data_IF_623653472235
#
_entry.id   IF_623653472235
#
_cell.length_a   1.000
_cell.length_b   1.000
_cell.length_c   1.000
_cell.angle_alpha   90.00
_cell.angle_beta   90.00
_cell.angle_gamma   90.00
#
_symmetry.space_group_name_H-M   'P 1'
#
loop_
_entity.id
_entity.type
_entity.pdbx_description
1 polymer ?
#
# COMPACT_ATOMS: atom_id res chain seq x y z
N UNK A 1 -38.45 8.62 -39.22
CA UNK A 1 -38.39 8.26 -37.46
C UNK A 1 -37.51 9.63 -37.44
N UNK A 2 -38.19 10.47 -36.54
CA UNK A 2 -37.90 12.05 -36.25
C UNK A 2 -36.90 11.94 -35.12
N UNK A 3 -36.48 12.50 -35.44
CA UNK A 3 -35.21 12.85 -34.52
C UNK A 3 -35.48 13.46 -33.12
N UNK A 4 -35.51 12.54 -31.86
CA UNK A 4 -35.93 12.76 -31.12
C UNK A 4 -35.46 14.43 -29.79
N UNK A 5 -37.12 15.22 -29.75
CA UNK A 5 -36.62 16.75 -29.77
C UNK A 5 -35.50 16.71 -28.30
N UNK A 6 -34.02 17.17 -28.98
CA UNK A 6 -33.28 18.23 -27.93
C UNK A 6 -33.82 19.61 -27.62
N UNK A 7 -35.06 19.86 -27.62
CA UNK A 7 -36.01 21.60 -27.48
C UNK A 7 -36.19 20.78 -26.24
N UNK A 8 -35.74 21.11 -25.22
CA UNK A 8 -36.09 21.96 -23.74
C UNK A 8 -35.24 21.33 -22.30
N UNK A 9 -34.19 21.43 -22.52
CA UNK A 9 -33.19 20.71 -21.46
C UNK A 9 -31.95 21.22 -21.50
N UNK A 10 -31.53 22.09 -20.51
CA UNK A 10 -30.66 23.32 -20.77
C UNK A 10 -28.81 21.78 -20.90
N UNK A 11 -28.18 22.65 -22.24
CA UNK A 11 -27.08 21.29 -22.80
C UNK A 11 -26.31 20.86 -21.70
N UNK A 12 -25.47 22.39 -20.59
CA UNK A 12 -24.92 22.09 -19.15
C UNK A 12 -25.77 21.69 -18.45
N UNK A 13 -27.00 21.50 -17.93
CA UNK A 13 -27.50 20.55 -16.89
C UNK A 13 -27.37 18.91 -17.53
N UNK A 14 -27.48 18.26 -18.72
CA UNK A 14 -27.22 17.27 -19.33
C UNK A 14 -25.95 17.00 -19.27
N UNK A 15 -25.07 17.78 -19.31
CA UNK A 15 -23.40 17.43 -19.39
C UNK A 15 -23.03 17.40 -17.88
N UNK A 16 -23.66 18.38 -17.09
CA UNK A 16 -23.50 18.34 -15.39
C UNK A 16 -24.10 16.99 -15.00
N UNK A 17 -25.11 16.36 -15.21
CA UNK A 17 -26.04 14.81 -14.94
C UNK A 17 -25.11 13.70 -15.53
N UNK A 18 -24.60 13.72 -16.66
CA UNK A 18 -23.95 12.45 -16.57
C UNK A 18 -22.48 12.71 -16.56
N UNK A 19 -21.83 14.05 -16.00
CA UNK A 19 -20.71 13.90 -15.38
C UNK A 19 -20.95 13.38 -13.73
N UNK A 20 -21.63 13.60 -13.37
CA UNK A 20 -21.82 12.61 -11.86
C UNK A 20 -22.14 11.82 -11.86
N UNK A 21 -23.22 11.33 -13.04
CA UNK A 21 -23.30 9.64 -13.04
C UNK A 21 -21.91 8.90 -13.49
N UNK A 22 -20.78 9.24 -14.27
CA UNK A 22 -19.51 8.62 -14.57
C UNK A 22 -18.70 8.79 -13.40
N UNK A 23 -18.73 10.13 -13.05
CA UNK A 23 -18.12 10.17 -11.52
C UNK A 23 -18.39 9.25 -10.04
N UNK A 24 -20.05 9.33 -10.14
CA UNK A 24 -20.34 7.97 -8.85
C UNK A 24 -20.48 6.64 -9.06
N UNK A 25 -20.19 6.10 -10.18
CA UNK A 25 -19.71 4.66 -10.69
C UNK A 25 -18.36 4.41 -10.38
N UNK A 26 -17.47 5.74 -10.73
CA UNK A 26 -16.20 5.67 -10.48
C UNK A 26 -15.61 5.45 -9.15
N UNK A 27 -16.44 5.93 -8.25
CA UNK A 27 -16.57 6.12 -7.03
C UNK A 27 -16.98 4.99 -6.23
N UNK A 28 -18.12 4.30 -6.61
CA UNK A 28 -18.58 2.93 -6.26
C UNK A 28 -17.89 2.13 -6.63
N UNK A 29 -16.72 1.87 -8.11
CA UNK A 29 -15.85 0.64 -8.40
C UNK A 29 -14.57 0.62 -6.99
N UNK A 30 -14.11 2.38 -6.84
CA UNK A 30 -13.26 2.22 -6.13
C UNK A 30 -13.56 1.48 -5.03
N UNK A 31 -14.93 2.11 -4.14
CA UNK A 31 -15.50 1.41 -2.58
C UNK A 31 -15.56 -0.08 -2.71
N UNK A 32 -16.21 -0.64 -3.76
CA UNK A 32 -16.38 -2.12 -3.94
C UNK A 32 -14.44 -2.65 -4.32
N UNK A 33 -13.92 -2.27 -4.40
CA UNK A 33 -12.17 -3.07 -4.54
C UNK A 33 -11.73 -2.71 -3.06
N UNK A 34 -11.76 -1.88 -2.62
CA UNK A 34 -11.81 -1.43 -0.88
C UNK A 34 -12.01 -2.32 -0.05
N UNK A 35 -13.66 -3.03 -0.63
CA UNK A 35 -14.24 -3.67 0.24
C UNK A 35 -13.89 -5.10 -0.09
N UNK A 36 -13.54 -5.71 -1.69
CA UNK A 36 -12.67 -6.96 -1.71
C UNK A 36 -11.57 -7.27 -1.00
N UNK A 37 -10.58 -5.98 -0.91
CA UNK A 37 -9.30 -6.15 -0.35
C UNK A 37 -9.29 -6.64 1.09
N UNK A 38 -9.90 -5.68 1.79
CA UNK A 38 -10.26 -5.65 3.33
C UNK A 38 -10.81 -7.08 3.48
N UNK A 39 -11.74 -7.57 2.69
CA UNK A 39 -12.72 -8.91 2.92
C UNK A 39 -11.82 -10.21 3.08
N UNK A 40 -10.74 -9.98 2.06
CA UNK A 40 -9.83 -11.07 1.90
C UNK A 40 -8.40 -10.62 2.61
N UNK A 41 -8.00 -9.88 3.34
CA UNK A 41 -7.10 -9.44 4.12
C UNK A 41 -7.10 -10.35 5.92
N UNK A 42 -6.09 -11.66 5.53
CA UNK A 42 -6.10 -12.58 6.59
C UNK A 42 -4.28 -11.77 7.09
N UNK A 43 -4.75 -11.21 8.17
CA UNK A 43 -3.84 -10.63 9.21
C UNK A 43 -3.32 -11.73 9.89
N UNK A 44 -2.18 -12.13 9.32
CA UNK A 44 -1.16 -12.89 10.31
C UNK A 44 -0.63 -12.14 11.87
N UNK A 45 -1.35 -12.05 12.51
CA UNK A 45 -0.73 -11.69 14.20
C UNK A 45 0.11 -12.65 14.48
N UNK A 46 1.44 -12.39 13.71
CA UNK A 46 2.62 -12.86 14.71
C UNK A 46 2.81 -12.60 16.19
N UNK A 47 1.99 -12.80 16.91
CA UNK A 47 2.46 -13.10 18.96
C UNK A 47 2.09 -14.36 19.21
N UNK A 48 3.06 -14.70 19.87
CA UNK A 48 3.30 -15.87 21.18
C UNK A 48 3.39 -17.30 20.86
N UNK A 49 4.73 -17.39 20.78
CA UNK A 49 5.48 -18.92 21.73
C UNK A 49 6.29 -18.21 22.30
N UNK A 50 5.62 -18.15 23.89
CA UNK A 50 6.57 -17.95 24.92
C UNK A 50 6.07 -19.04 26.58
N UNK A 51 6.94 -19.47 27.45
CA UNK A 51 8.64 -19.67 27.13
C UNK A 51 9.06 -20.82 26.87
N UNK A 52 9.96 -21.47 26.47
CA UNK A 52 11.30 -21.59 27.59
C UNK A 52 12.01 -22.61 26.62
N UNK A 53 13.19 -22.74 26.90
CA UNK A 53 14.69 -22.81 28.10
C UNK A 53 15.66 -21.87 27.98
N UNK A 54 16.26 -21.44 29.26
CA UNK A 54 17.41 -20.83 28.80
C UNK A 54 17.59 -19.17 28.33
N UNK A 55 18.12 -18.57 29.40
CA UNK A 55 18.92 -17.41 28.77
C UNK A 55 19.08 -16.37 28.12
N UNK A 56 17.85 -16.09 27.26
CA UNK A 56 17.67 -14.88 26.50
C UNK A 56 18.36 -13.31 26.73
N UNK A 57 19.40 -12.97 26.80
CA UNK A 57 20.09 -11.90 27.21
C UNK A 57 19.61 -11.06 26.23
N UNK A 58 18.80 -9.82 27.20
CA UNK A 58 18.03 -9.00 26.05
C UNK A 58 19.54 -8.26 25.24
N UNK A 59 19.99 -8.87 24.10
CA UNK A 59 20.22 -7.88 23.22
C UNK A 59 19.35 -6.78 22.60
N UNK A 60 19.80 -5.70 22.79
CA UNK A 60 19.64 -4.74 22.01
C UNK A 60 19.52 -4.74 20.07
N UNK A 61 18.69 -4.56 19.29
CA UNK A 61 19.31 -4.87 18.02
C UNK A 61 20.90 -3.97 17.73
N UNK A 62 21.44 -4.95 17.57
CA UNK A 62 22.93 -5.02 17.06
C UNK A 62 23.10 -4.18 16.13
N UNK A 63 23.45 -3.01 16.32
CA UNK A 63 24.04 -1.54 15.40
C UNK A 63 25.16 -2.45 14.36
N UNK A 64 24.66 -2.86 13.54
CA UNK A 64 25.46 -3.41 12.38
C UNK A 64 26.80 -2.99 11.95
N UNK A 65 27.79 -3.21 12.05
CA UNK A 65 29.30 -2.62 11.75
C UNK A 65 28.78 -1.99 10.27
N UNK A 66 30.03 -0.56 10.01
CA UNK A 66 29.76 -0.65 8.82
C UNK A 66 30.11 -1.22 7.06
N UNK A 67 31.65 -2.09 8.16
CA UNK A 67 32.31 -2.78 7.72
C UNK A 67 31.42 -4.32 7.36
N UNK A 68 30.69 -4.65 8.17
CA UNK A 68 30.13 -6.19 8.13
C UNK A 68 29.73 -6.60 7.01
N UNK A 69 29.49 -7.80 6.75
CA UNK A 69 28.17 -8.06 6.03
C UNK A 69 27.26 -7.79 5.76
N UNK A 70 26.50 -7.29 4.48
CA UNK A 70 25.36 -6.92 4.51
C UNK A 70 24.26 -7.95 4.33
N UNK A 71 22.98 -7.72 4.86
CA UNK A 71 22.20 -8.66 5.61
C UNK A 71 21.08 -9.09 4.08
N UNK A 72 20.95 -8.44 3.34
CA UNK A 72 20.51 -8.45 1.98
C UNK A 72 21.15 -9.59 1.12
N UNK A 73 22.04 -10.42 1.54
CA UNK A 73 22.63 -11.63 0.54
C UNK A 73 23.79 -11.12 -0.36
N UNK A 74 23.85 -9.40 -0.78
CA UNK A 74 24.93 -9.38 -1.55
C UNK A 74 26.38 -9.37 -1.69
N UNK A 75 26.72 -9.96 -0.64
CA UNK A 75 28.56 -10.18 -0.77
C UNK A 75 28.93 -8.89 -0.20
N UNK A 76 28.44 -8.00 -0.17
CA UNK A 76 29.20 -6.60 -0.34
C UNK A 76 29.18 -6.34 1.75
N UNK A 77 29.94 -5.44 2.00
CA UNK A 77 29.65 -5.13 3.37
C UNK A 77 28.81 -3.89 3.10
N UNK A 78 28.11 -3.78 4.64
CA UNK A 78 27.40 -3.07 4.75
C UNK A 78 27.32 -1.40 4.05
N UNK A 79 28.39 -0.88 4.22
CA UNK A 79 29.21 0.47 3.78
C UNK A 79 29.29 0.83 1.95
N UNK A 80 29.36 -0.88 1.78
CA UNK A 80 29.11 -0.43 -0.03
C UNK A 80 27.77 -1.02 -0.38
N UNK A 81 26.85 -1.21 0.49
CA UNK A 81 25.62 -1.48 0.27
C UNK A 81 24.71 -0.81 0.86
N UNK A 82 23.67 -0.75 1.55
CA UNK A 82 22.43 -0.59 2.47
C UNK A 82 23.03 0.84 2.94
N UNK A 83 24.46 0.52 4.05
CA UNK A 83 25.42 1.95 4.33
C UNK A 83 25.91 3.02 4.00
N UNK A 84 25.15 2.86 2.03
CA UNK A 84 26.29 3.61 1.57
C UNK A 84 26.10 5.00 1.27
N UNK A 85 25.11 5.31 1.80
CA UNK A 85 24.42 7.08 2.30
C UNK A 85 24.54 7.20 3.09
N UNK A 86 24.83 6.46 4.15
CA UNK A 86 25.19 6.97 5.65
C UNK A 86 26.91 7.46 5.30
N UNK A 87 26.88 9.12 4.62
CA UNK A 87 28.14 9.95 4.17
C UNK A 87 28.07 10.38 6.33
N UNK A 88 29.28 11.00 6.16
CA UNK A 88 29.66 11.30 7.80
C UNK A 88 30.17 12.86 7.47
#
# INVERSE_FOLDING_TARGET
MSLSGYGGKDPLNEFRKASFAAFNTLVYEIQKQIVLVLNNMNITNQSSKKNEDENFNISTPKKIGRNDPCPCGSGKKYKQCHGKYSLR
#
